data_IF_467235167953
#
_entry.id   IF_467235167953
#
_cell.length_a   1.000
_cell.length_b   1.000
_cell.length_c   1.000
_cell.angle_alpha   90.00
_cell.angle_beta   90.00
_cell.angle_gamma   90.00
#
_symmetry.space_group_name_H-M   'P 1'
#
loop_
_entity.id
_entity.type
_entity.pdbx_description
1 polymer ?
#
# COMPACT_ATOMS: atom_id res chain seq x y z
N UNK A 1 -48.89 37.97 -46.13
CA UNK A 1 -47.78 38.24 -44.29
C UNK A 1 -48.67 37.33 -43.41
N UNK A 2 -49.93 36.40 -43.70
CA UNK A 2 -50.43 36.09 -42.60
C UNK A 2 -49.43 34.63 -42.83
N UNK A 3 -49.64 34.30 -44.11
CA UNK A 3 -49.15 32.95 -44.63
C UNK A 3 -47.58 32.43 -44.37
N UNK A 4 -46.80 33.73 -44.33
CA UNK A 4 -45.51 33.94 -43.86
C UNK A 4 -45.05 33.81 -42.58
N UNK A 5 -46.20 34.36 -41.48
CA UNK A 5 -46.22 34.48 -40.02
C UNK A 5 -46.16 32.70 -39.61
N UNK A 6 -46.95 32.53 -40.36
CA UNK A 6 -47.84 30.89 -40.50
C UNK A 6 -46.96 29.67 -40.31
N UNK A 7 -46.18 29.76 -41.63
CA UNK A 7 -44.81 29.27 -42.34
C UNK A 7 -43.42 29.02 -40.87
N UNK A 8 -43.33 30.74 -40.13
CA UNK A 8 -42.06 30.55 -39.34
C UNK A 8 -42.38 29.73 -38.19
N UNK A 9 -43.80 29.81 -37.39
CA UNK A 9 -43.85 29.13 -36.35
C UNK A 9 -44.28 28.51 -36.59
N UNK A 10 -44.49 27.24 -37.97
CA UNK A 10 -44.59 25.71 -38.58
C UNK A 10 -42.89 25.65 -38.37
N UNK A 11 -42.07 26.27 -38.83
CA UNK A 11 -40.61 25.54 -38.71
C UNK A 11 -40.23 26.03 -37.29
N UNK A 12 -40.49 27.17 -36.98
CA UNK A 12 -40.02 27.12 -35.29
C UNK A 12 -40.35 25.67 -34.06
N UNK A 13 -41.31 25.25 -34.53
CA UNK A 13 -42.30 24.36 -33.68
C UNK A 13 -41.56 22.51 -34.52
N UNK A 14 -41.54 22.86 -35.37
CA UNK A 14 -40.44 21.78 -35.98
C UNK A 14 -38.92 21.32 -35.82
N UNK A 15 -38.45 22.57 -35.87
CA UNK A 15 -36.95 22.43 -35.67
C UNK A 15 -36.50 23.07 -34.25
N UNK A 16 -37.31 23.76 -33.69
CA UNK A 16 -37.62 24.30 -32.25
C UNK A 16 -37.14 23.22 -31.40
N UNK A 17 -37.88 21.81 -31.33
CA UNK A 17 -37.51 20.76 -30.16
C UNK A 17 -35.58 19.86 -30.50
N UNK A 18 -35.37 20.46 -31.30
CA UNK A 18 -34.09 20.04 -31.96
C UNK A 18 -32.68 20.92 -31.82
N UNK A 19 -33.48 22.65 -31.20
CA UNK A 19 -32.55 23.42 -31.00
C UNK A 19 -32.02 23.55 -29.71
N UNK A 20 -32.61 23.06 -28.72
CA UNK A 20 -32.30 23.25 -27.20
C UNK A 20 -31.41 21.96 -27.05
N UNK A 21 -30.56 22.20 -26.02
CA UNK A 21 -30.29 21.21 -25.32
C UNK A 21 -29.57 21.45 -23.59
N UNK A 22 -29.99 20.32 -22.92
CA UNK A 22 -29.40 20.22 -21.79
C UNK A 22 -28.49 19.59 -21.26
N UNK A 23 -26.96 20.42 -20.91
CA UNK A 23 -26.16 19.33 -20.32
C UNK A 23 -26.13 19.33 -18.83
N UNK A 24 -25.94 18.08 -18.28
CA UNK A 24 -26.15 18.02 -17.02
C UNK A 24 -24.48 18.12 -16.31
N UNK A 25 -24.56 18.85 -15.12
CA UNK A 25 -23.53 18.77 -14.25
C UNK A 25 -22.91 17.30 -14.51
N UNK A 26 -21.07 17.56 -14.69
CA UNK A 26 -20.43 16.28 -15.40
C UNK A 26 -20.81 15.86 -16.85
N UNK A 27 -21.35 16.45 -17.67
CA UNK A 27 -21.29 16.04 -19.33
C UNK A 27 -21.03 17.33 -19.25
N UNK A 28 -20.27 16.92 -21.09
CA UNK A 28 -19.58 18.11 -21.76
C UNK A 28 -19.92 17.40 -23.18
N UNK A 29 -20.06 18.23 -23.56
CA UNK A 29 -20.68 18.25 -25.01
C UNK A 29 -19.36 18.75 -26.70
N UNK A 30 -19.81 17.72 -27.51
CA UNK A 30 -19.14 18.42 -28.58
C UNK A 30 -19.91 18.39 -30.21
N UNK A 31 -19.51 19.28 -30.78
CA UNK A 31 -20.68 19.87 -31.80
C UNK A 31 -19.92 19.06 -32.94
N UNK A 32 -20.83 18.06 -33.76
CA UNK A 32 -20.77 18.09 -35.22
C UNK A 32 -21.59 18.92 -36.19
N UNK A 33 -20.78 19.90 -36.80
CA UNK A 33 -21.60 20.73 -37.98
C UNK A 33 -21.41 19.90 -39.16
N UNK A 34 -22.82 19.83 -39.36
CA UNK A 34 -23.41 18.78 -40.70
C UNK A 34 -22.89 19.59 -41.99
N UNK A 35 -23.31 21.09 -42.07
CA UNK A 35 -23.19 22.54 -42.90
C UNK A 35 -21.38 23.08 -42.79
N UNK A 36 -20.43 22.73 -43.00
CA UNK A 36 -19.10 23.00 -43.14
C UNK A 36 -18.64 23.25 -41.24
N UNK A 37 -16.96 22.87 -41.23
CA UNK A 37 -16.38 22.40 -40.23
C UNK A 37 -16.11 21.04 -39.80
N UNK A 38 -17.11 20.55 -39.93
CA UNK A 38 -17.04 19.34 -39.48
C UNK A 38 -16.97 18.89 -37.78
N UNK A 39 -16.38 18.70 -37.58
CA UNK A 39 -16.24 18.27 -35.76
C UNK A 39 -15.20 19.22 -34.55
N UNK A 40 -16.25 20.00 -34.33
CA UNK A 40 -15.49 21.51 -33.77
C UNK A 40 -14.38 20.96 -32.29
N UNK A 41 -13.46 20.80 -32.41
CA UNK A 41 -12.73 19.90 -31.30
C UNK A 41 -12.11 20.79 -30.33
N UNK A 42 -12.05 22.28 -30.45
CA UNK A 42 -11.76 23.05 -29.32
C UNK A 42 -12.52 23.59 -28.75
N UNK A 43 -14.19 24.06 -29.27
CA UNK A 43 -15.36 24.27 -28.22
C UNK A 43 -15.79 23.15 -27.77
N UNK A 44 -15.46 23.38 -26.50
CA UNK A 44 -16.33 22.34 -25.09
C UNK A 44 -17.43 22.91 -24.69
N UNK A 45 -18.18 22.60 -25.27
CA UNK A 45 -20.00 22.54 -24.62
C UNK A 45 -20.05 22.78 -22.97
N UNK A 46 -20.01 23.45 -21.73
CA UNK A 46 -20.24 22.91 -20.67
C UNK A 46 -21.76 22.81 -20.30
N UNK A 47 -21.72 22.26 -18.60
CA UNK A 47 -22.98 21.72 -18.04
C UNK A 47 -23.95 23.04 -18.34
N UNK A 48 -25.46 22.93 -18.50
CA UNK A 48 -25.96 24.02 -18.69
C UNK A 48 -26.92 24.28 -20.27
N UNK A 49 -27.70 25.04 -20.31
CA UNK A 49 -28.81 25.54 -21.02
C UNK A 49 -27.78 25.70 -22.55
N UNK A 50 -28.37 24.93 -23.99
CA UNK A 50 -27.22 24.90 -25.08
C UNK A 50 -28.31 25.92 -26.09
N UNK A 51 -28.11 26.38 -27.19
CA UNK A 51 -28.68 26.76 -27.72
C UNK A 51 -27.91 26.12 -29.16
N UNK A 52 -28.41 25.64 -29.93
CA UNK A 52 -27.27 24.73 -31.37
C UNK A 52 -28.65 24.65 -32.65
N UNK A 53 -27.59 25.06 -33.36
CA UNK A 53 -28.46 24.88 -35.12
C UNK A 53 -28.52 23.51 -35.33
N UNK A 54 -29.96 23.72 -35.56
CA UNK A 54 -31.04 22.20 -35.93
C UNK A 54 -30.56 21.25 -36.73
N UNK A 55 -29.47 21.78 -37.66
CA UNK A 55 -28.71 20.68 -38.30
C UNK A 55 -27.77 20.07 -37.90
N UNK A 56 -26.72 20.81 -36.66
CA UNK A 56 -25.73 20.40 -35.74
C UNK A 56 -25.93 18.94 -34.71
N UNK A 57 -25.09 18.27 -34.95
CA UNK A 57 -25.19 16.98 -34.08
C UNK A 57 -24.46 16.92 -32.52
N UNK A 58 -25.46 17.51 -31.17
CA UNK A 58 -24.35 17.55 -29.84
C UNK A 58 -24.05 15.92 -29.14
N UNK A 59 -22.95 15.60 -29.46
CA UNK A 59 -22.68 14.49 -29.15
C UNK A 59 -22.10 14.91 -27.54
N UNK A 60 -22.47 13.90 -26.53
CA UNK A 60 -22.61 14.17 -24.96
C UNK A 60 -21.73 12.83 -24.57
N UNK A 61 -20.29 13.59 -23.61
CA UNK A 61 -19.91 12.65 -23.14
C UNK A 61 -19.85 12.68 -21.33
N UNK A 62 -19.76 11.63 -20.56
CA UNK A 62 -19.40 12.07 -19.08
C UNK A 62 -17.96 11.80 -19.08
N UNK A 63 -17.99 12.93 -18.07
CA UNK A 63 -16.53 13.67 -17.87
C UNK A 63 -16.36 13.14 -16.19
N UNK A 64 -17.32 12.65 -15.55
CA UNK A 64 -17.25 12.01 -14.38
C UNK A 64 -15.92 10.62 -14.17
N UNK A 65 -15.84 10.54 -13.31
CA UNK A 65 -14.79 9.56 -12.92
C UNK A 65 -16.08 8.05 -12.76
N UNK A 66 -14.97 7.07 -14.18
CA UNK A 66 -16.21 5.71 -14.48
C UNK A 66 -14.88 5.41 -13.83
N UNK A 67 -15.50 3.80 -13.48
CA UNK A 67 -14.82 2.41 -12.86
C UNK A 67 -14.88 1.39 -14.26
N UNK A 68 -14.00 0.62 -14.42
CA UNK A 68 -14.14 -0.32 -14.97
C UNK A 68 -13.36 -1.23 -14.44
N UNK A 69 -13.70 -2.58 -14.35
CA UNK A 69 -13.20 -3.94 -13.75
C UNK A 69 -12.85 -4.83 -15.08
N UNK A 70 -11.59 -5.29 -14.61
CA UNK A 70 -11.05 -5.84 -15.62
C UNK A 70 -10.02 -7.17 -15.49
N UNK A 71 -10.44 -9.00 -15.64
CA UNK A 71 -10.08 -9.88 -15.35
C UNK A 71 -8.85 -10.22 -16.25
N UNK A 72 -7.59 -10.48 -16.51
CA UNK A 72 -6.88 -11.10 -17.56
C UNK A 72 -5.85 -12.20 -16.74
N UNK A 73 -5.54 -12.58 -18.42
CA UNK A 73 -3.97 -13.27 -17.88
C UNK A 73 -3.23 -13.02 -18.48
N UNK A 74 -2.29 -12.66 -17.74
CA UNK A 74 -0.46 -12.13 -18.15
C UNK A 74 0.25 -13.70 -17.91
N UNK A 75 1.12 -13.62 -18.28
CA UNK A 75 2.51 -14.25 -18.30
C UNK A 75 3.66 -13.38 -17.36
N UNK A 76 3.97 -14.52 -16.27
CA UNK A 76 5.35 -13.75 -15.61
C UNK A 76 6.90 -13.65 -16.44
N UNK A 77 7.73 -13.19 -16.33
CA UNK A 77 9.25 -13.36 -17.21
C UNK A 77 9.28 -14.97 -17.00
N UNK A 78 9.17 -16.14 -16.58
CA UNK A 78 9.53 -17.19 -16.55
C UNK A 78 8.54 -18.07 -17.66
N UNK A 79 7.21 -17.73 -18.04
CA UNK A 79 6.37 -17.69 -19.32
C UNK A 79 5.15 -18.21 -18.11
N UNK A 80 5.23 -18.35 -16.69
CA UNK A 80 3.81 -18.85 -16.05
C UNK A 80 2.21 -17.83 -16.00
N UNK A 81 1.76 -18.56 -16.31
CA UNK A 81 0.21 -17.36 -16.77
C UNK A 81 -0.27 -17.18 -15.06
N UNK A 82 -0.47 -15.99 -15.41
CA UNK A 82 -1.29 -15.66 -13.90
C UNK A 82 -2.67 -14.85 -13.93
N UNK A 83 -3.89 -14.83 -13.52
CA UNK A 83 -4.79 -14.20 -13.45
C UNK A 83 -4.45 -13.22 -12.21
N UNK A 84 -5.13 -11.93 -13.23
CA UNK A 84 -4.99 -10.75 -12.66
C UNK A 84 -5.84 -10.13 -12.66
N UNK A 85 -6.74 -9.71 -11.75
CA UNK A 85 -8.24 -8.90 -11.26
C UNK A 85 -8.07 -6.99 -10.96
N UNK A 86 -7.73 -6.45 -11.77
CA UNK A 86 -7.79 -4.79 -11.58
C UNK A 86 -9.44 -4.22 -11.98
N UNK A 87 -9.33 -3.36 -11.08
CA UNK A 87 -10.12 -2.00 -10.97
C UNK A 87 -9.24 -1.06 -11.82
N UNK A 88 -9.40 -0.17 -12.71
CA UNK A 88 -9.27 1.35 -12.78
C UNK A 88 -10.40 2.23 -13.07
N UNK A 89 -10.05 3.55 -12.30
CA UNK A 89 -10.69 4.96 -12.17
C UNK A 89 -10.39 6.26 -13.01
N UNK A 90 -11.26 6.36 -13.80
CA UNK A 90 -10.49 7.45 -15.08
C UNK A 90 -11.64 8.03 -15.22
N UNK A 91 -11.42 8.87 -15.94
CA UNK A 91 -12.13 9.87 -16.58
C UNK A 91 -11.89 10.66 -18.07
N UNK A 92 -12.03 11.19 -19.04
CA UNK A 92 -11.50 11.90 -19.80
C UNK A 92 -11.19 13.25 -19.68
N UNK A 93 -10.38 13.79 -20.08
CA UNK A 93 -9.53 15.31 -20.26
C UNK A 93 -10.56 15.94 -20.85
N UNK A 94 -11.80 17.01 -19.70
CA UNK A 94 -12.85 17.56 -20.13
C UNK A 94 -12.70 18.71 -20.93
N UNK A 95 -11.28 19.04 -21.63
CA UNK A 95 -10.97 19.87 -22.34
C UNK A 95 -10.59 19.68 -23.62
N UNK A 96 -10.00 17.94 -23.93
CA UNK A 96 -9.87 17.41 -24.63
C UNK A 96 -10.47 16.45 -25.67
N UNK A 97 -11.64 16.31 -25.13
CA UNK A 97 -12.84 15.27 -25.59
C UNK A 97 -13.14 15.57 -27.12
N UNK A 98 -13.17 16.73 -27.94
CA UNK A 98 -13.30 16.42 -29.31
C UNK A 98 -12.20 15.87 -29.90
N UNK A 99 -11.13 15.75 -29.19
CA UNK A 99 -10.23 15.06 -29.96
C UNK A 99 -10.17 13.71 -29.57
N UNK A 100 -10.60 13.28 -28.18
CA UNK A 100 -11.16 11.71 -28.30
C UNK A 100 -12.41 11.33 -29.15
N UNK A 101 -12.81 12.28 -29.77
CA UNK A 101 -13.90 11.92 -30.48
C UNK A 101 -13.52 11.89 -31.91
N UNK A 102 -12.89 12.00 -32.37
CA UNK A 102 -11.79 12.61 -33.21
C UNK A 102 -11.24 11.28 -33.84
N UNK A 103 -10.39 10.87 -32.75
CA UNK A 103 -9.75 9.24 -32.89
C UNK A 103 -10.35 8.39 -32.76
N UNK A 104 -11.43 8.25 -31.67
CA UNK A 104 -11.68 7.16 -31.32
C UNK A 104 -13.32 7.15 -31.25
N UNK A 105 -14.14 8.19 -30.60
CA UNK A 105 -15.58 8.18 -30.36
C UNK A 105 -16.05 7.58 -29.25
N UNK A 106 -17.75 7.38 -29.44
CA UNK A 106 -17.53 7.44 -27.93
C UNK A 106 -17.43 5.89 -27.03
N UNK A 107 -16.88 5.15 -27.81
CA UNK A 107 -16.89 3.78 -27.22
C UNK A 107 -15.09 3.48 -26.89
N UNK A 108 -14.28 4.72 -26.64
CA UNK A 108 -13.32 5.15 -26.02
C UNK A 108 -12.68 4.25 -24.61
N UNK A 109 -14.10 3.45 -24.01
CA UNK A 109 -13.44 2.62 -22.81
C UNK A 109 -12.96 1.31 -23.44
N UNK A 110 -13.78 0.96 -24.56
CA UNK A 110 -13.69 -0.80 -24.84
C UNK A 110 -12.91 -0.89 -25.98
N UNK A 111 -12.20 0.15 -26.44
CA UNK A 111 -11.29 0.53 -28.02
C UNK A 111 -10.48 1.02 -27.82
N UNK A 112 -9.43 1.31 -26.46
CA UNK A 112 -8.58 2.29 -25.81
C UNK A 112 -8.02 1.72 -24.51
N UNK A 113 -9.19 2.64 -23.59
CA UNK A 113 -8.72 2.78 -22.21
C UNK A 113 -8.56 0.84 -21.92
N UNK A 114 -9.37 -0.25 -22.04
CA UNK A 114 -9.22 -1.65 -21.60
C UNK A 114 -7.67 -2.38 -22.33
N UNK A 115 -7.67 -1.67 -23.60
CA UNK A 115 -6.35 -2.65 -24.32
C UNK A 115 -5.11 -1.89 -23.78
N UNK A 116 -4.99 -1.02 -23.35
CA UNK A 116 -4.00 -0.06 -22.59
C UNK A 116 -3.26 -0.55 -21.60
N UNK A 117 -4.78 -0.12 -20.70
CA UNK A 117 -4.24 -1.14 -19.56
C UNK A 117 -3.91 -2.46 -19.59
N UNK A 118 -4.74 -3.29 -20.18
CA UNK A 118 -3.90 -4.93 -20.43
C UNK A 118 -2.58 -4.95 -20.92
N UNK A 119 -2.28 -4.15 -21.64
CA UNK A 119 -1.21 -4.23 -22.36
C UNK A 119 0.15 -3.49 -21.78
N UNK A 120 -0.24 -2.61 -20.72
CA UNK A 120 0.65 -1.86 -19.03
C UNK A 120 0.78 -2.78 -18.53
N UNK A 121 -0.12 -3.97 -18.53
CA UNK A 121 0.51 -4.71 -17.25
C UNK A 121 0.78 -5.73 -17.21
N UNK A 122 0.51 -6.71 -19.02
CA UNK A 122 1.38 -7.47 -19.44
C UNK A 122 2.83 -7.02 -19.56
N UNK A 123 3.11 -5.59 -19.93
CA UNK A 123 4.19 -5.03 -20.22
C UNK A 123 5.11 -4.83 -18.51
N UNK A 124 4.72 -4.70 -17.36
CA UNK A 124 5.37 -4.95 -16.25
C UNK A 124 5.11 -6.01 -15.84
N UNK A 125 4.18 -6.71 -15.75
CA UNK A 125 4.38 -8.49 -15.14
C UNK A 125 5.32 -9.23 -15.71
N UNK A 126 5.35 -8.89 -17.40
CA UNK A 126 6.74 -10.04 -18.24
C UNK A 126 8.42 -9.70 -17.62
N UNK A 127 8.36 -9.17 -16.59
CA UNK A 127 9.66 -8.34 -16.03
C UNK A 127 10.32 -8.92 -14.79
N UNK A 128 9.02 -9.23 -14.33
CA UNK A 128 8.74 -9.93 -12.68
C UNK A 128 8.13 -11.60 -12.81
N UNK A 129 8.93 -12.23 -11.62
CA UNK A 129 8.64 -13.66 -11.29
C UNK A 129 7.48 -13.59 -10.55
N UNK A 130 6.49 -15.07 -10.77
CA UNK A 130 5.57 -14.99 -10.04
C UNK A 130 5.86 -14.89 -8.41
N UNK A 131 7.01 -14.70 -8.19
CA UNK A 131 7.18 -15.09 -6.60
C UNK A 131 7.53 -13.17 -5.80
N UNK A 132 7.97 -12.49 -6.84
CA UNK A 132 8.32 -11.18 -7.04
C UNK A 132 6.87 -10.57 -7.31
N UNK A 133 5.66 -10.68 -8.19
CA UNK A 133 4.51 -10.04 -8.12
C UNK A 133 3.55 -10.78 -7.17
N UNK A 134 3.95 -11.88 -6.25
CA UNK A 134 3.37 -12.03 -5.51
C UNK A 134 3.23 -12.16 -4.14
N UNK A 135 4.51 -11.59 -3.78
CA UNK A 135 5.11 -11.67 -2.41
C UNK A 135 6.25 -10.85 -2.21
N UNK A 136 6.96 -10.52 -2.94
CA UNK A 136 8.35 -10.13 -2.87
C UNK A 136 8.56 -8.64 -2.97
N UNK A 137 7.58 -8.44 -4.29
CA UNK A 137 8.15 -6.95 -5.32
C UNK A 137 6.81 -6.53 -5.48
N UNK A 138 5.62 -6.89 -4.68
CA UNK A 138 4.50 -6.91 -5.08
C UNK A 138 4.05 -5.36 -4.91
N UNK A 139 4.51 -3.92 -4.24
CA UNK A 139 4.59 -2.57 -4.06
C UNK A 139 5.28 -2.36 -5.23
N UNK A 140 6.47 -2.62 -5.67
CA UNK A 140 6.87 -2.26 -6.95
C UNK A 140 6.23 -2.47 -8.25
N UNK A 141 5.87 -4.01 -8.22
CA UNK A 141 4.77 -4.39 -9.60
C UNK A 141 3.45 -3.41 -9.50
N UNK A 142 3.08 -2.82 -7.83
CA UNK A 142 1.77 -2.51 -8.35
C UNK A 142 2.42 -0.91 -9.17
N UNK A 143 3.03 -0.25 -8.10
CA UNK A 143 3.51 1.16 -8.65
C UNK A 143 4.33 1.02 -10.16
N UNK A 144 4.91 0.45 -11.01
CA UNK A 144 5.46 0.52 -12.13
C UNK A 144 4.01 -0.01 -12.94
N UNK A 145 2.89 -0.29 -12.80
CA UNK A 145 2.09 -0.81 -13.60
C UNK A 145 1.23 0.22 -13.43
N UNK A 146 0.90 1.65 -12.55
CA UNK A 146 0.17 2.41 -12.19
C UNK A 146 0.83 3.56 -13.00
N UNK A 147 1.71 3.63 -12.89
CA UNK A 147 3.20 4.68 -13.60
C UNK A 147 2.67 4.61 -15.11
N UNK A 148 3.14 3.20 -15.84
CA UNK A 148 2.85 2.85 -17.21
C UNK A 148 1.25 2.70 -17.48
N UNK A 149 0.83 2.77 -17.02
CA UNK A 149 -0.91 2.86 -17.44
C UNK A 149 -1.21 4.08 -17.45
N UNK A 150 -1.02 5.08 -16.15
CA UNK A 150 -1.06 6.75 -16.44
C UNK A 150 -0.88 7.11 -17.53
N UNK A 151 0.96 6.92 -18.18
CA UNK A 151 1.77 7.29 -18.91
C UNK A 151 0.55 7.03 -20.47
N UNK A 152 0.40 5.78 -21.02
CA UNK A 152 -0.48 5.28 -21.63
C UNK A 152 -1.30 5.89 -22.07
N UNK A 153 -2.62 6.29 -20.74
CA UNK A 153 -3.49 6.45 -20.74
C UNK A 153 -3.88 8.29 -21.39
N UNK A 154 -2.70 8.45 -20.61
CA UNK A 154 -2.61 10.67 -20.74
C UNK A 154 -1.85 10.44 -22.06
N UNK A 155 -1.71 10.04 -22.91
CA UNK A 155 -1.06 10.24 -23.97
C UNK A 155 -2.27 9.93 -25.22
N UNK A 156 -4.00 9.64 -24.33
CA UNK A 156 -4.41 9.46 -25.27
C UNK A 156 -5.90 10.10 -25.17
N UNK A 157 -5.45 11.40 -23.94
CA UNK A 157 -6.64 12.60 -23.38
C UNK A 157 -7.73 11.73 -22.44
N UNK A 158 -6.77 10.41 -21.74
CA UNK A 158 -7.79 9.73 -20.79
C UNK A 158 -6.90 10.09 -19.09
N UNK A 159 -7.19 10.62 -18.31
CA UNK A 159 -7.13 10.97 -16.48
C UNK A 159 -7.54 9.66 -15.90
N UNK A 160 -5.77 8.91 -15.72
CA UNK A 160 -6.15 7.52 -14.57
C UNK A 160 -6.10 8.55 -13.47
N UNK A 161 -7.14 8.26 -12.53
CA UNK A 161 -7.14 8.74 -11.16
C UNK A 161 -6.80 7.45 -10.57
N UNK A 162 -7.27 6.43 -10.47
CA UNK A 162 -6.61 4.91 -9.74
C UNK A 162 -6.60 3.81 -10.53
N UNK A 163 -5.35 2.76 -9.81
CA UNK A 163 -5.41 1.41 -10.58
C UNK A 163 -5.46 0.54 -9.15
N UNK A 164 -6.37 -0.45 -8.99
CA UNK A 164 -6.24 -1.20 -8.23
C UNK A 164 -6.34 -2.70 -8.50
N UNK A 165 -5.00 -3.17 -7.72
CA UNK A 165 -5.00 -4.94 -8.14
C UNK A 165 -5.74 -5.47 -6.78
N UNK A 166 -7.02 -6.28 -7.23
CA UNK A 166 -7.44 -6.59 -6.00
C UNK A 166 -7.22 -7.88 -6.19
N UNK A 167 -6.73 -8.79 -6.93
CA UNK A 167 -6.34 -9.64 -6.88
C UNK A 167 -5.52 -10.68 -8.01
N UNK A 168 -4.38 -11.62 -7.35
CA UNK A 168 -3.22 -11.83 -7.92
C UNK A 168 -3.58 -13.29 -7.88
N UNK A 169 -3.76 -14.08 -8.72
CA UNK A 169 -4.53 -15.88 -8.79
C UNK A 169 -3.28 -16.12 -9.63
N UNK A 170 -2.45 -17.45 -8.58
CA UNK A 170 -1.72 -18.21 -9.16
C UNK A 170 -2.27 -20.04 -9.26
N UNK A 171 -1.58 -20.69 -10.20
CA UNK A 171 -1.99 -22.24 -10.17
C UNK A 171 -1.75 -22.86 -8.81
N UNK A 172 -2.79 -23.44 -7.88
CA UNK A 172 -2.54 -23.76 -6.93
C UNK A 172 -1.23 -24.58 -6.13
N UNK A 173 -0.58 -25.18 -7.19
CA UNK A 173 0.78 -25.81 -6.75
C UNK A 173 1.58 -24.50 -7.03
N UNK A 174 2.26 -24.10 -7.59
CA UNK A 174 2.81 -22.86 -7.88
C UNK A 174 2.69 -22.11 -6.25
N UNK A 175 1.40 -21.73 -5.97
CA UNK A 175 1.15 -20.35 -4.82
C UNK A 175 1.70 -21.71 -3.89
N UNK A 176 1.32 -22.79 -3.82
CA UNK A 176 1.52 -23.54 -2.10
C UNK A 176 3.36 -23.86 -2.21
N UNK A 177 4.16 -23.86 -3.45
CA UNK A 177 5.48 -24.40 -3.70
C UNK A 177 6.14 -22.18 -3.43
N UNK A 178 5.48 -21.50 -3.46
CA UNK A 178 6.26 -20.08 -2.82
C UNK A 178 5.12 -20.10 -1.64
N UNK A 179 5.00 -20.07 -0.97
CA UNK A 179 4.18 -20.01 0.48
C UNK A 179 5.01 -21.11 1.66
N UNK A 180 5.45 -22.14 1.15
CA UNK A 180 6.25 -22.92 1.69
C UNK A 180 7.76 -22.83 1.68
N UNK A 181 8.05 -21.99 0.34
CA UNK A 181 9.54 -21.59 0.42
C UNK A 181 9.74 -20.12 1.32
N UNK A 182 8.54 -19.80 1.54
CA UNK A 182 8.40 -18.57 2.36
C UNK A 182 8.72 -18.62 3.35
N UNK A 183 7.68 -19.49 3.84
CA UNK A 183 7.83 -20.24 5.23
C UNK A 183 9.00 -20.76 5.87
N UNK A 184 9.60 -21.63 4.68
CA UNK A 184 11.33 -21.74 5.74
C UNK A 184 11.97 -20.83 5.21
N UNK A 185 12.09 -19.71 4.65
CA UNK A 185 13.10 -18.81 4.80
C UNK A 185 12.66 -17.78 5.90
N UNK A 186 11.32 -17.66 6.50
CA UNK A 186 10.94 -17.10 7.43
C UNK A 186 11.01 -18.09 8.86
N UNK A 187 11.36 -19.19 9.07
CA UNK A 187 12.22 -20.10 9.72
C UNK A 187 12.98 -20.08 10.11
N UNK A 188 14.11 -20.13 8.75
CA UNK A 188 15.60 -19.37 8.90
C UNK A 188 16.04 -18.35 9.30
N UNK A 189 15.29 -17.21 8.97
CA UNK A 189 15.50 -15.85 10.04
C UNK A 189 15.09 -16.08 11.31
N UNK A 190 14.59 -16.72 11.87
CA UNK A 190 13.83 -16.70 13.15
C UNK A 190 14.97 -17.43 13.75
N UNK A 191 15.23 -18.32 13.43
CA UNK A 191 16.89 -18.88 13.79
C UNK A 191 17.80 -18.39 14.02
N UNK A 192 17.96 -17.35 13.21
CA UNK A 192 19.00 -16.96 12.89
C UNK A 192 18.98 -15.43 14.07
N UNK A 193 18.01 -15.11 14.43
CA UNK A 193 17.54 -14.20 15.33
C UNK A 193 17.83 -14.93 16.91
N UNK A 194 17.19 -16.28 16.61
CA UNK A 194 17.77 -16.96 17.65
C UNK A 194 18.93 -17.18 18.27
N UNK A 195 19.67 -17.42 17.29
CA UNK A 195 20.63 -17.66 17.39
C UNK A 195 21.66 -16.34 17.94
N UNK A 196 21.53 -15.40 17.39
CA UNK A 196 22.11 -13.95 17.84
C UNK A 196 21.49 -13.36 19.31
N UNK A 197 20.87 -13.88 19.64
CA UNK A 197 20.21 -13.55 21.11
C UNK A 197 20.42 -14.63 21.87
N UNK A 198 20.84 -15.73 21.80
CA UNK A 198 21.69 -16.95 22.73
C UNK A 198 22.89 -16.51 22.71
N UNK A 199 23.76 -16.14 21.70
CA UNK A 199 25.14 -15.52 21.37
C UNK A 199 25.48 -14.45 22.41
N UNK A 200 24.39 -13.22 22.75
CA UNK A 200 24.68 -12.16 22.96
C UNK A 200 23.91 -12.52 24.75
N UNK A 201 23.26 -13.21 24.88
CA UNK A 201 23.19 -13.32 26.19
C UNK A 201 24.41 -14.44 26.88
N UNK A 202 24.95 -15.26 25.81
CA UNK A 202 25.94 -16.22 26.50
C UNK A 202 27.13 -14.80 26.69
N UNK A 203 27.03 -14.02 26.15
CA UNK A 203 28.05 -12.63 26.32
C UNK A 203 27.69 -12.03 27.80
N UNK A 204 26.56 -11.62 27.66
CA UNK A 204 25.80 -11.24 28.68
C UNK A 204 26.63 -11.76 30.14
N UNK A 205 26.17 -12.90 30.13
CA UNK A 205 26.72 -13.69 31.20
C UNK A 205 28.17 -13.94 31.53
N UNK A 206 29.15 -13.64 31.02
CA UNK A 206 30.19 -14.17 30.87
C UNK A 206 31.08 -12.53 31.27
N UNK A 207 30.22 -11.43 30.80
CA UNK A 207 30.77 -9.70 31.06
C UNK A 207 30.53 -10.43 32.91
N UNK A 208 28.97 -10.81 32.97
CA UNK A 208 28.71 -10.83 34.60
C UNK A 208 29.31 -11.78 35.27
N UNK A 209 29.95 -12.64 34.94
CA UNK A 209 30.75 -13.77 36.02
C UNK A 209 31.88 -12.89 35.81
N UNK A 210 32.57 -12.02 34.77
CA UNK A 210 33.78 -11.27 35.22
C UNK A 210 34.16 -10.28 35.47
N UNK A 211 32.91 -9.58 35.85
CA UNK A 211 32.53 -8.75 36.56
C UNK A 211 32.32 -8.98 38.35
N UNK A 212 31.78 -10.04 38.67
CA UNK A 212 31.42 -11.14 39.71
C UNK A 212 33.06 -11.46 40.41
N UNK A 213 33.83 -11.74 39.50
CA UNK A 213 35.25 -12.36 39.72
C UNK A 213 36.02 -11.19 40.51
N UNK A 214 36.19 -9.43 39.43
CA UNK A 214 36.52 -8.84 39.04
C UNK A 214 36.39 -8.11 41.03
N UNK A 215 35.43 -8.08 41.29
CA UNK A 215 34.47 -7.77 42.02
C UNK A 215 35.13 -8.58 43.28
N UNK A 216 35.10 -9.80 43.83
CA UNK A 216 35.39 -10.25 44.33
C UNK A 216 36.77 -10.68 44.57
N UNK A 217 37.68 -10.35 43.49
CA UNK A 217 39.22 -9.95 43.12
C UNK A 217 39.47 -8.75 44.47
N UNK A 218 38.62 -7.86 44.17
CA UNK A 218 39.12 -6.46 44.85
C UNK A 218 38.98 -6.47 46.55
N UNK A 219 37.22 -7.03 46.82
CA UNK A 219 37.00 -7.51 47.94
C UNK A 219 37.50 -7.79 48.83
N UNK A 220 38.72 -9.81 48.07
CA UNK A 220 39.62 -10.39 48.66
C UNK A 220 41.01 -9.49 49.20
N UNK A 221 41.27 -8.86 48.40
CA UNK A 221 42.49 -8.03 48.34
C UNK A 221 41.99 -6.80 49.83
N UNK A 222 40.83 -6.69 49.68
CA UNK A 222 40.42 -5.39 50.62
C UNK A 222 39.91 -6.19 52.03
N UNK A 223 40.08 -6.99 52.40
CA UNK A 223 39.60 -7.96 53.62
C UNK A 223 40.59 -8.17 54.23
N UNK A 224 41.45 -6.64 55.06
CA UNK A 224 41.77 -7.39 56.25
C UNK A 224 41.25 -7.73 57.44
N UNK A 225 42.27 -8.80 58.55
CA UNK A 225 41.37 -9.61 59.61
C UNK A 225 40.79 -8.26 59.84
N UNK A 226 41.24 -7.14 60.62
CA UNK A 226 40.11 -5.87 61.41
C UNK A 226 39.17 -5.41 60.58
N UNK A 227 38.97 -5.42 59.33
CA UNK A 227 38.01 -5.11 58.27
C UNK A 227 37.01 -6.26 58.58
N UNK A 228 37.40 -7.33 58.60
CA UNK A 228 36.30 -8.93 58.97
C UNK A 228 35.77 -8.33 60.27
N UNK A 229 36.52 -8.20 61.52
CA UNK A 229 36.52 -8.03 62.78
C UNK A 229 35.58 -6.88 62.90
N UNK A 230 35.17 -5.72 62.68
CA UNK A 230 34.83 -4.29 62.36
C UNK A 230 33.54 -4.79 61.93
N UNK A 231 33.06 -5.31 60.24
CA UNK A 231 32.06 -5.87 59.51
C UNK A 231 31.02 -7.16 60.64
N UNK A 232 32.08 -7.85 61.58
CA UNK A 232 31.05 -8.66 62.62
C UNK A 232 30.75 -7.62 63.42
N UNK A 233 31.22 -6.75 64.10
CA UNK A 233 30.65 -5.88 65.27
C UNK A 233 29.52 -5.08 64.76
N UNK A 234 29.70 -4.58 63.86
CA UNK A 234 28.63 -3.91 62.98
C UNK A 234 27.02 -4.33 63.08
N UNK A 235 27.43 -5.90 62.39
CA UNK A 235 26.40 -6.55 61.78
C UNK A 235 25.69 -7.47 63.55
N UNK A 236 26.42 -7.12 64.68
CA UNK A 236 26.14 -8.08 65.24
C UNK A 236 25.27 -6.67 66.37
N UNK A 237 26.04 -5.38 66.20
CA UNK A 237 24.97 -3.77 66.44
C UNK A 237 24.01 -3.93 65.79
N UNK A 238 23.62 -4.16 64.41
CA UNK A 238 22.08 -4.17 63.74
C UNK A 238 21.30 -5.68 64.12
N UNK A 239 21.66 -6.18 64.92
CA UNK A 239 20.99 -7.26 64.98
C UNK A 239 20.84 -7.21 66.48
N UNK A 240 21.22 -6.64 67.42
CA UNK A 240 21.03 -6.15 68.46
C UNK A 240 19.56 -4.92 68.84
N UNK A 241 20.06 -4.39 67.77
CA UNK A 241 19.25 -2.91 67.76
C UNK A 241 17.56 -2.95 66.44
N UNK A 242 17.72 -4.80 66.22
CA UNK A 242 16.67 -5.10 65.57
C UNK A 242 15.46 -5.72 66.50
N UNK A 243 14.25 -5.43 66.31
CA UNK A 243 12.93 -5.45 66.76
C UNK A 243 12.10 -6.57 67.01
N UNK A 244 13.37 -7.63 65.90
CA UNK A 244 12.81 -8.96 66.01
C UNK A 244 13.52 -9.91 67.07
N UNK A 245 13.40 -10.12 68.42
CA UNK A 245 14.20 -10.86 69.23
C UNK A 245 13.96 -12.23 68.67
N UNK A 246 15.08 -12.75 67.56
CA UNK A 246 15.99 -13.83 67.51
C UNK A 246 17.29 -14.21 68.57
N UNK A 247 17.16 -15.10 69.40
CA UNK A 247 18.20 -15.34 70.30
C UNK A 247 19.14 -15.97 69.11
N UNK A 248 20.46 -14.95 68.95
CA UNK A 248 21.93 -15.22 67.90
C UNK A 248 22.61 -15.53 69.08
N UNK A 249 23.07 -16.58 69.25
CA UNK A 249 24.18 -17.43 69.75
C UNK A 249 25.35 -17.30 69.00
N UNK A 250 26.35 -16.24 69.19
CA UNK A 250 27.56 -16.40 68.31
C UNK A 250 28.54 -17.09 69.04
N UNK A 251 28.72 -18.52 68.24
CA UNK A 251 30.04 -19.13 68.99
C UNK A 251 31.21 -18.93 67.84
N UNK A 252 32.29 -18.76 68.92
CA UNK A 252 33.61 -18.31 68.34
C UNK A 252 34.15 -19.76 67.63
N UNK A 253 33.85 -20.00 66.47
CA UNK A 253 34.27 -20.99 65.57
C UNK A 253 35.96 -20.51 65.24
N UNK A 254 36.98 -21.04 64.56
CA UNK A 254 38.46 -20.66 64.12
C UNK A 254 38.06 -20.01 63.07
N UNK A 255 36.69 -19.94 62.34
CA UNK A 255 36.83 -20.09 60.97
C UNK A 255 35.56 -18.09 61.08
N UNK A 256 35.09 -17.95 62.17
CA UNK A 256 34.81 -16.36 62.94
C UNK A 256 33.00 -16.28 62.08
N UNK A 257 32.64 -17.22 61.96
CA UNK A 257 31.08 -17.75 61.39
C UNK A 257 29.70 -17.93 62.38
N UNK A 258 29.14 -16.89 62.38
CA UNK A 258 27.76 -16.82 63.17
C UNK A 258 26.75 -18.28 63.11
N UNK A 259 26.76 -19.37 63.81
CA UNK A 259 25.90 -20.13 63.75
C UNK A 259 24.41 -19.40 64.38
N UNK A 260 23.72 -19.32 63.54
CA UNK A 260 21.82 -18.97 63.58
C UNK A 260 21.61 -20.49 64.09
N UNK A 261 21.03 -20.51 65.25
CA UNK A 261 19.99 -21.32 65.93
C UNK A 261 18.72 -20.93 65.45
N UNK A 262 18.00 -21.29 64.71
CA UNK A 262 16.37 -20.77 64.28
C UNK A 262 15.42 -21.50 65.40
N UNK A 263 14.87 -21.13 66.58
CA UNK A 263 13.81 -21.06 67.00
C UNK A 263 12.67 -21.33 66.09
N UNK A 264 11.42 -22.35 66.22
CA UNK A 264 10.52 -22.35 65.85
C UNK A 264 9.38 -21.13 66.47
#
# INVERSE_FOLDING_TARGET
MIISVVAIVVLLLIFGSQMFYVLKPGERGVIFKKFGGGLDKENIYVPGFQIIAPWNDLIRYDVKEQKSEETMDVLDKGGLSINVDITIIFNPFYDKIGFLHENIGTNYVSVMVIPNVRSSVRAVTGRYTAEEIYSTKRGEVETEIIEATRKALAAKNIDMKDLLIRSIALPEKIKEAIESKLQQQQEALAYQFRLERETSEAERKRIEAQGIADYNRIISASLTSNILKQKGIDATLELANSANSKVVVIGSGDDGMPLILGGN
#
